data_IF_856937964920
#
_entry.id   IF_856937964920
#
_cell.length_a   1.000
_cell.length_b   1.000
_cell.length_c   1.000
_cell.angle_alpha   90.00
_cell.angle_beta   90.00
_cell.angle_gamma   90.00
#
_symmetry.space_group_name_H-M   'P 1'
#
loop_
_entity.id
_entity.type
_entity.pdbx_description
1 polymer ?
#
# COMPACT_ATOMS: atom_id res chain seq x y z
N UNK A 1 21.28 11.27 -19.52
CA UNK A 1 21.25 11.76 -17.91
C UNK A 1 19.85 12.28 -18.46
N UNK A 2 18.42 11.56 -17.85
CA UNK A 2 17.37 12.99 -17.22
C UNK A 2 16.66 11.87 -16.36
N UNK A 3 16.13 12.55 -15.10
CA UNK A 3 15.87 12.23 -13.61
C UNK A 3 15.06 11.04 -13.54
N UNK A 4 16.08 10.27 -12.79
CA UNK A 4 14.87 9.53 -11.97
C UNK A 4 14.04 10.33 -11.22
N UNK A 5 13.02 10.58 -11.51
CA UNK A 5 12.82 11.92 -10.84
C UNK A 5 11.85 11.06 -9.29
N UNK A 6 12.23 11.38 -8.39
CA UNK A 6 11.48 10.93 -7.07
C UNK A 6 10.46 10.30 -6.78
N UNK A 7 9.68 9.42 -6.76
CA UNK A 7 8.82 9.45 -5.77
C UNK A 7 8.28 7.74 -5.29
N UNK A 8 9.85 7.35 -4.41
CA UNK A 8 9.32 6.20 -3.57
C UNK A 8 8.36 6.99 -2.56
N UNK A 9 8.48 8.15 -1.68
CA UNK A 9 7.53 8.09 -0.22
C UNK A 9 5.74 8.74 -0.85
N UNK A 10 5.80 9.37 -1.59
CA UNK A 10 4.36 9.73 -2.29
C UNK A 10 3.27 8.37 -2.90
N UNK A 11 4.05 7.55 -3.51
CA UNK A 11 3.21 6.26 -3.41
C UNK A 11 3.30 5.34 -2.10
N UNK A 12 4.08 5.39 -1.38
CA UNK A 12 4.02 4.48 0.14
C UNK A 12 3.02 5.35 0.95
N UNK A 13 2.76 6.87 0.95
CA UNK A 13 2.23 7.93 1.92
C UNK A 13 0.60 7.61 0.94
N UNK A 14 0.50 7.07 -0.11
CA UNK A 14 -0.75 6.75 -0.71
C UNK A 14 -1.42 5.85 -0.12
N UNK A 15 -0.93 4.30 -0.38
CA UNK A 15 -1.02 3.26 0.46
C UNK A 15 -1.43 3.36 2.06
N UNK A 16 -0.65 3.61 2.76
CA UNK A 16 -0.80 4.33 3.68
C UNK A 16 -2.30 4.83 4.27
N UNK A 17 -2.04 5.92 3.44
CA UNK A 17 -3.70 6.74 3.51
C UNK A 17 -5.28 6.26 3.30
N UNK A 18 -4.93 5.24 2.08
CA UNK A 18 -5.92 4.63 1.77
C UNK A 18 -6.48 3.50 2.41
N UNK A 19 -5.43 2.85 2.82
CA UNK A 19 -5.49 1.76 4.32
C UNK A 19 -6.10 2.10 4.86
N UNK A 20 -5.60 3.59 5.80
CA UNK A 20 -6.02 3.68 7.29
C UNK A 20 -7.95 4.42 6.76
N UNK A 21 -7.99 4.71 5.73
CA UNK A 21 -9.38 5.46 5.42
C UNK A 21 -10.23 3.92 4.90
N UNK A 22 -9.82 3.12 4.52
CA UNK A 22 -10.21 1.80 4.82
C UNK A 22 -10.66 1.00 5.75
N UNK A 23 -9.76 1.10 6.78
CA UNK A 23 -9.56 0.41 8.13
C UNK A 23 -11.03 1.24 8.71
N UNK A 24 -10.62 2.37 8.72
CA UNK A 24 -11.55 3.38 9.49
C UNK A 24 -13.28 3.26 8.70
N UNK A 25 -13.22 2.89 7.93
CA UNK A 25 -14.88 2.70 7.44
C UNK A 25 -15.18 1.26 7.04
N UNK A 26 -13.97 0.22 7.63
CA UNK A 26 -14.33 -1.17 7.00
C UNK A 26 -14.57 -1.14 5.75
N UNK A 27 -14.26 -0.37 4.86
CA UNK A 27 -14.37 -0.39 3.46
C UNK A 27 -13.01 -1.22 2.68
N UNK A 28 -13.46 -2.55 2.38
CA UNK A 28 -12.81 -3.57 1.92
C UNK A 28 -12.17 -2.86 0.58
N UNK A 29 -13.22 -2.04 -0.49
CA UNK A 29 -12.64 -1.65 -1.79
C UNK A 29 -11.35 -0.69 -1.48
N UNK A 30 -11.68 0.33 -0.57
CA UNK A 30 -10.44 0.48 -0.08
C UNK A 30 -9.10 0.20 0.24
N UNK A 31 -9.03 -0.76 0.98
CA UNK A 31 -8.16 -1.91 1.40
C UNK A 31 -7.36 -2.66 0.46
N UNK A 32 -8.39 -2.90 -0.67
CA UNK A 32 -7.95 -3.52 -1.61
C UNK A 32 -7.12 -2.82 -2.92
N UNK A 33 -7.39 -1.81 -2.89
CA UNK A 33 -6.45 -0.52 -3.87
C UNK A 33 -5.53 -0.54 -2.76
N UNK A 34 -5.04 -0.56 -1.76
CA UNK A 34 -3.99 -0.02 -0.98
C UNK A 34 -3.16 -1.27 -1.14
N UNK A 35 -3.65 -2.80 -1.20
CA UNK A 35 -2.79 -3.69 -1.66
C UNK A 35 -2.78 -3.68 -2.91
N UNK A 36 -3.69 -3.50 -3.81
CA UNK A 36 -2.83 -3.72 -5.30
C UNK A 36 -1.45 -2.75 -5.39
N UNK A 37 -1.63 -1.02 -5.18
CA UNK A 37 -0.45 -0.53 -5.47
C UNK A 37 0.58 -1.00 -4.37
N UNK A 38 0.32 -0.85 -3.27
CA UNK A 38 1.55 -1.88 -2.41
C UNK A 38 2.11 -2.64 -3.35
N UNK A 39 1.64 -3.80 -3.49
CA UNK A 39 2.42 -4.81 -4.70
C UNK A 39 2.70 -4.57 -5.68
N UNK A 40 1.99 -3.26 -6.18
CA UNK A 40 2.73 -2.87 -7.59
C UNK A 40 3.90 -1.85 -7.65
N UNK A 41 3.87 -1.40 -6.30
CA UNK A 41 5.51 -1.08 -5.75
C UNK A 41 6.47 -2.13 -5.36
N UNK A 42 6.41 -2.98 -4.96
CA UNK A 42 7.48 -4.63 -4.08
C UNK A 42 7.92 -5.30 -6.20
N UNK A 43 6.66 -5.00 -7.09
CA UNK A 43 7.17 -5.44 -8.28
C UNK A 43 7.76 -4.70 -9.00
N UNK A 44 8.07 -3.40 -8.44
CA UNK A 44 8.78 -2.34 -9.69
C UNK A 44 10.05 -1.82 -8.61
N UNK A 45 10.19 -2.76 -7.19
CA UNK A 45 11.61 -2.58 -6.18
C UNK A 45 11.46 -1.13 -5.75
N UNK A 46 10.24 -0.57 -5.83
CA UNK A 46 10.06 0.82 -4.72
C UNK A 46 9.78 0.83 -3.69
N UNK A 47 9.12 -0.89 -2.88
CA UNK A 47 8.55 -0.30 -1.59
C UNK A 47 10.08 -1.72 -1.43
N UNK A 48 10.40 -0.61 -0.21
CA UNK A 48 11.85 -1.17 0.57
C UNK A 48 11.13 -2.68 1.20
N UNK A 49 12.45 -3.04 1.59
CA UNK A 49 12.34 -4.68 1.90
C UNK A 49 11.50 -4.57 3.45
N UNK A 50 12.07 -3.19 4.46
CA UNK A 50 11.59 -3.32 5.45
C UNK A 50 9.94 -2.66 5.31
N UNK A 51 8.71 -2.48 4.70
CA UNK A 51 8.02 -1.73 4.19
C UNK A 51 7.09 -3.06 3.51
N UNK A 52 7.50 -4.51 3.69
CA UNK A 52 6.62 -5.49 2.51
C UNK A 52 5.87 -6.34 3.69
N UNK A 53 6.22 -5.91 5.49
CA UNK A 53 5.40 -6.11 6.23
C UNK A 53 4.29 -5.53 6.21
N UNK A 54 3.72 -4.45 5.49
CA UNK A 54 2.54 -3.77 5.08
C UNK A 54 1.75 -4.53 4.23
N UNK A 55 2.01 -5.12 3.32
CA UNK A 55 1.27 -6.37 2.41
C UNK A 55 0.70 -7.62 3.55
N UNK A 56 1.32 -7.93 4.53
CA UNK A 56 0.73 -8.80 4.97
C UNK A 56 -0.45 -8.01 6.09
N UNK A 57 -0.09 -7.09 6.21
CA UNK A 57 -1.19 -5.94 7.62
C UNK A 57 -2.31 -5.84 7.14
N UNK A 58 -2.06 -4.90 5.70
CA UNK A 58 -3.45 -4.87 4.85
C UNK A 58 -4.11 -6.23 4.55
N UNK A 59 -3.56 -7.28 3.86
CA UNK A 59 -4.12 -8.49 3.62
C UNK A 59 -4.89 -8.58 5.42
N UNK A 60 -4.00 -9.03 6.05
CA UNK A 60 -5.27 -9.29 7.41
C UNK A 60 -6.36 -8.73 7.99
N UNK A 61 -6.43 -7.43 7.39
CA UNK A 61 -7.27 -6.26 7.91
C UNK A 61 -8.30 -6.36 6.83
N UNK A 62 -8.54 -6.89 5.89
CA UNK A 62 -9.13 -7.29 4.52
C UNK A 62 -9.89 -8.55 5.45
N UNK A 63 -9.16 -9.62 5.60
CA UNK A 63 -9.73 -10.89 5.99
C UNK A 63 -10.71 -10.80 7.29
N UNK A 64 -9.79 -9.81 7.97
CA UNK A 64 -10.98 -9.36 9.39
C UNK A 64 -12.10 -8.58 9.43
N UNK A 65 -12.52 -8.32 7.94
CA UNK A 65 -13.70 -7.85 7.93
C UNK A 65 -15.01 -8.48 7.66
N UNK A 66 -15.89 -8.58 8.14
CA UNK A 66 -16.75 -9.48 8.00
C UNK A 66 -17.56 -10.01 6.54
#
# INVERSE_FOLDING_TARGET
MTAAMADPPVAVDLVVSLFKLGAATSNRILLHEALQIARGLEQTGRLAPSDHQMLDVITQTIDAIP
#
